data_IF_236175830364
#
_entry.id   IF_236175830364
#
_cell.length_a   1.000
_cell.length_b   1.000
_cell.length_c   1.000
_cell.angle_alpha   90.00
_cell.angle_beta   90.00
_cell.angle_gamma   90.00
#
_symmetry.space_group_name_H-M   'P 1'
#
loop_
_entity.id
_entity.type
_entity.pdbx_description
1 polymer ?
#
# COMPACT_ATOMS: atom_id res chain seq x y z
N UNK A 1 11.47 0.31 17.86
CA UNK A 1 11.99 -0.33 17.01
C UNK A 1 10.83 -0.86 15.81
N UNK A 2 11.29 -1.06 14.83
CA UNK A 2 10.54 -1.50 13.55
C UNK A 2 9.44 -2.84 14.15
N UNK A 3 10.00 -3.62 14.59
CA UNK A 3 9.41 -4.67 14.85
C UNK A 3 7.82 -4.31 16.35
N UNK A 4 8.54 -3.64 16.64
CA UNK A 4 7.30 -3.39 18.04
C UNK A 4 6.46 -2.23 17.23
N UNK A 5 6.38 -1.42 15.81
CA UNK A 5 5.52 -0.99 14.85
C UNK A 5 4.83 -1.65 14.63
N UNK A 6 5.28 -2.76 13.88
CA UNK A 6 4.37 -3.65 13.17
C UNK A 6 3.69 -4.35 13.73
N UNK A 7 3.95 -4.83 15.13
CA UNK A 7 2.98 -5.41 15.69
C UNK A 7 2.01 -4.49 16.70
N UNK A 8 1.73 -3.61 16.73
CA UNK A 8 1.13 -2.68 17.39
C UNK A 8 0.38 -2.11 17.11
N UNK A 9 0.59 -1.65 15.51
CA UNK A 9 -0.36 -0.96 14.35
C UNK A 9 -0.85 -2.21 13.12
N UNK A 10 -0.25 -3.35 13.04
CA UNK A 10 -0.58 -3.94 11.92
C UNK A 10 -0.44 -5.53 12.50
N UNK A 11 -1.01 -6.05 13.85
CA UNK A 11 -0.49 -6.89 14.15
C UNK A 11 0.14 -8.13 13.73
N UNK A 12 1.37 -7.54 13.17
CA UNK A 12 2.23 -8.12 11.92
C UNK A 12 3.40 -8.27 13.04
N UNK A 13 4.34 -9.46 12.66
CA UNK A 13 5.75 -9.81 13.07
C UNK A 13 6.77 -8.91 11.62
N UNK A 14 7.93 -9.02 12.38
CA UNK A 14 8.96 -8.31 10.90
C UNK A 14 9.14 -9.29 9.93
N UNK A 15 9.24 -11.01 10.64
CA UNK A 15 8.93 -12.11 9.25
C UNK A 15 8.00 -12.07 8.46
N UNK A 16 6.91 -12.01 9.05
CA UNK A 16 5.46 -11.48 8.47
C UNK A 16 5.63 -10.67 7.06
N UNK A 17 5.98 -9.27 7.70
CA UNK A 17 6.53 -7.99 7.08
C UNK A 17 7.45 -8.86 5.52
N UNK A 18 8.67 -9.02 5.75
CA UNK A 18 9.42 -9.73 4.87
C UNK A 18 8.77 -10.73 4.43
N UNK A 19 8.34 -11.79 4.50
CA UNK A 19 7.48 -12.84 3.92
C UNK A 19 6.81 -12.13 2.66
N UNK A 20 5.78 -11.21 3.28
CA UNK A 20 4.97 -10.73 2.03
C UNK A 20 5.45 -9.69 1.15
N UNK A 21 6.46 -8.79 1.69
CA UNK A 21 7.52 -7.94 0.70
C UNK A 21 8.40 -9.23 -0.26
N UNK A 22 8.64 -10.62 -0.15
CA UNK A 22 9.33 -11.21 -0.83
C UNK A 22 8.15 -11.80 -1.75
N UNK A 23 6.95 -11.73 -1.25
CA UNK A 23 6.09 -12.58 -2.26
C UNK A 23 5.42 -11.27 -3.27
N UNK A 24 6.21 -10.55 -3.23
CA UNK A 24 5.82 -9.26 -3.92
C UNK A 24 7.07 -8.76 -4.48
N UNK A 25 7.69 -9.63 -5.05
CA UNK A 25 9.23 -9.38 -5.41
C UNK A 25 10.30 -8.01 -4.84
N UNK A 26 9.83 -7.96 -3.72
CA UNK A 26 10.47 -6.06 -2.86
C UNK A 26 10.25 -5.48 -3.67
N UNK A 27 8.77 -5.12 -4.11
CA UNK A 27 8.20 -3.94 -4.88
C UNK A 27 6.91 -3.17 -4.31
N UNK A 28 6.40 -2.46 -4.56
CA UNK A 28 4.99 -2.14 -4.39
C UNK A 28 4.08 -3.29 -5.28
N UNK A 29 2.96 -3.38 -4.32
CA UNK A 29 2.16 -4.41 -5.04
C UNK A 29 1.42 -3.73 -6.48
N UNK A 30 0.77 -2.08 -6.16
CA UNK A 30 0.23 -1.70 -7.01
C UNK A 30 1.15 -0.86 -8.08
N UNK A 31 2.55 -0.34 -8.00
CA UNK A 31 3.29 0.40 -9.43
C UNK A 31 4.01 -0.74 -9.45
N UNK A 32 4.95 -1.42 -8.72
CA UNK A 32 5.98 -2.37 -8.90
C UNK A 32 7.41 -1.36 -8.89
N UNK A 33 7.06 -0.37 -8.02
CA UNK A 33 8.22 0.18 -7.76
C UNK A 33 8.94 -0.72 -7.01
N UNK A 34 10.43 -1.00 -7.00
CA UNK A 34 10.92 -1.26 -6.16
C UNK A 34 12.43 0.28 -5.37
N UNK A 35 12.09 0.48 -4.16
CA UNK A 35 12.94 1.37 -3.64
C UNK A 35 13.96 0.78 -3.42
N UNK A 36 15.04 2.36 -3.75
CA UNK A 36 15.95 1.98 -3.31
C UNK A 36 16.85 1.87 -1.67
N UNK A 37 15.54 2.54 -0.84
CA UNK A 37 15.08 2.18 0.45
C UNK A 37 14.92 2.01 1.23
N UNK A 38 13.89 2.29 2.34
CA UNK A 38 13.09 1.62 3.26
C UNK A 38 11.49 2.73 3.15
N UNK A 39 11.12 2.76 2.09
CA UNK A 39 9.91 3.61 1.76
C UNK A 39 8.80 3.07 1.52
N UNK A 40 8.70 1.59 1.94
CA UNK A 40 7.72 0.69 2.02
C UNK A 40 6.53 1.17 3.10
N UNK A 41 5.41 0.97 2.54
CA UNK A 41 4.73 1.22 3.56
C UNK A 41 3.20 -0.21 3.76
N UNK A 42 2.84 -0.79 5.04
CA UNK A 42 2.08 -1.65 5.14
C UNK A 42 0.88 -1.11 4.85
N UNK A 43 0.22 -1.36 4.07
CA UNK A 43 -1.06 -0.30 3.34
C UNK A 43 -2.30 -1.45 4.13
N UNK A 44 -3.67 -1.01 4.81
CA UNK A 44 -4.21 -1.65 5.31
C UNK A 44 -5.44 -1.13 5.17
N UNK A 45 -6.84 -1.86 5.61
CA UNK A 45 -8.13 -1.27 5.80
C UNK A 45 -8.21 -0.79 7.08
N UNK A 46 -8.71 0.38 6.95
CA UNK A 46 -8.63 0.95 8.25
C UNK A 46 -10.00 0.28 8.78
N UNK A 47 -11.23 -0.19 8.71
CA UNK A 47 -12.00 -0.55 9.36
C UNK A 47 -11.52 -2.37 10.44
N UNK A 48 -11.26 -2.88 9.44
CA UNK A 48 -11.02 -4.46 9.86
C UNK A 48 -9.29 -4.24 10.11
N UNK A 49 -8.49 -3.44 10.16
CA UNK A 49 -7.31 -3.73 9.99
C UNK A 49 -6.30 -4.76 9.31
N UNK A 50 -7.16 -5.14 8.12
CA UNK A 50 -6.44 -6.15 7.69
C UNK A 50 -5.55 -5.65 7.07
N UNK A 51 -3.79 -6.55 6.94
CA UNK A 51 -3.31 -6.28 5.71
C UNK A 51 -3.72 -6.67 4.27
N UNK A 52 -3.42 -5.32 3.55
CA UNK A 52 -3.84 -5.53 2.22
C UNK A 52 -2.36 -6.14 1.49
N UNK A 53 -1.21 -5.22 1.62
CA UNK A 53 -0.15 -5.27 1.17
C UNK A 53 0.99 -4.17 1.17
N UNK A 54 2.05 -4.15 0.69
CA UNK A 54 3.06 -3.40 0.71
C UNK A 54 3.23 -2.71 -0.09
N UNK A 55 3.25 -1.27 0.02
CA UNK A 55 2.93 -0.31 -1.10
C UNK A 55 3.87 1.04 -0.81
N UNK A 56 4.42 1.86 -2.31
CA UNK A 56 5.72 2.92 -1.97
C UNK A 56 4.60 4.01 -1.31
N UNK A 57 5.23 4.93 -1.01
CA UNK A 57 4.39 5.89 0.09
C UNK A 57 3.83 6.50 -1.34
N UNK A 58 3.40 7.05 -2.30
CA UNK A 58 2.78 8.02 -2.99
C UNK A 58 1.54 6.85 -3.48
N UNK A 59 1.77 5.13 -4.06
CA UNK A 59 0.36 4.36 -3.95
C UNK A 59 -0.33 4.75 -2.71
N UNK A 60 0.49 4.66 -2.09
CA UNK A 60 -0.24 4.17 -0.31
C UNK A 60 -1.40 5.73 -0.04
N UNK A 61 -0.43 6.86 -0.04
CA UNK A 61 -0.73 7.88 -0.42
C UNK A 61 -2.69 8.21 -1.13
N UNK A 62 -1.83 7.95 -2.36
CA UNK A 62 -3.21 7.81 -3.27
C UNK A 62 -4.63 7.03 -2.44
N UNK A 63 -4.17 5.86 -2.59
CA UNK A 63 -5.57 5.06 -1.59
C UNK A 63 -6.48 6.23 -0.94
N UNK A 64 -5.84 6.57 -0.04
CA UNK A 64 -6.19 7.52 0.88
C UNK A 64 -6.68 8.83 0.46
N UNK A 65 -6.58 9.30 -0.33
CA UNK A 65 -6.87 10.24 -0.90
C UNK A 65 -8.23 9.81 -1.69
N UNK A 66 -8.48 9.09 -1.89
CA UNK A 66 -9.65 8.61 -2.84
C UNK A 66 -10.64 7.70 -1.79
N UNK A 67 -9.88 7.86 0.08
CA UNK A 67 -10.88 7.41 0.62
C UNK A 67 -11.14 5.63 1.05
N UNK A 68 -9.86 5.28 0.34
CA UNK A 68 -10.08 3.59 0.04
C UNK A 68 -11.31 3.16 -0.40
N UNK A 69 -11.76 4.26 -1.36
CA UNK A 69 -13.13 4.09 -2.10
C UNK A 69 -12.79 3.18 -3.89
N UNK A 70 -12.90 2.24 -4.04
CA UNK A 70 -12.62 1.26 -5.42
C UNK A 70 -13.05 2.05 -6.34
N UNK A 71 -15.07 2.88 -6.14
CA UNK A 71 -15.70 3.73 -7.54
C UNK A 71 -15.00 4.57 -7.41
N UNK A 72 -14.45 5.29 -6.58
CA UNK A 72 -13.92 7.06 -6.95
C UNK A 72 -12.61 6.81 -7.49
N UNK A 73 -11.80 5.76 -7.41
CA UNK A 73 -10.65 5.40 -7.86
C UNK A 73 -10.74 5.29 -9.28
N UNK A 74 -11.87 4.26 -9.61
CA UNK A 74 -12.31 4.28 -11.33
C UNK A 74 -12.68 5.43 -11.61
N UNK A 75 -13.65 5.68 -10.81
CA UNK A 75 -13.92 7.25 -11.25
C UNK A 75 -12.82 8.03 -11.93
N UNK A 76 -11.58 8.45 -10.82
CA UNK A 76 -10.51 9.65 -11.00
C UNK A 76 -9.57 8.89 -12.65
N UNK A 77 -9.44 7.47 -12.35
CA UNK A 77 -8.86 6.86 -13.75
C UNK A 77 -9.71 7.42 -15.50
N UNK A 78 -11.14 6.88 -15.40
CA UNK A 78 -11.88 7.58 -16.09
C UNK A 78 -11.98 9.18 -16.67
N UNK A 79 -11.96 9.61 -15.85
CA UNK A 79 -11.61 11.18 -15.67
C UNK A 79 -10.15 11.96 -16.21
N UNK A 80 -9.17 10.73 -16.27
CA UNK A 80 -8.11 11.34 -16.48
C UNK A 80 -7.62 10.55 -17.89
N UNK A 81 -8.65 9.55 -18.15
CA UNK A 81 -8.75 8.88 -19.55
C UNK A 81 -9.24 9.44 -20.77
N UNK A 82 -10.73 10.29 -20.39
CA UNK A 82 -11.39 11.45 -20.79
C UNK A 82 -10.50 12.68 -21.06
N UNK A 83 -9.79 13.11 -20.19
CA UNK A 83 -9.75 14.69 -20.17
C UNK A 83 -8.19 14.57 -20.36
N UNK A 84 -7.45 13.97 -20.38
CA UNK A 84 -5.83 13.77 -20.24
C UNK A 84 -5.35 13.79 -21.33
N UNK A 85 -5.96 14.73 -22.64
CA UNK A 85 -5.55 14.73 -24.22
C UNK A 85 -5.51 15.71 -24.23
#
# INVERSE_FOLDING_TARGET
MREYHLQRTYGMSLNEYENLLKQQNNSCAICGHVPSDRSLHVDHDAGSGLVRGILCGPCNQGLGSYYDNPALLRAAAAYLEEKGR
#
